data_IF_036179949339
#
_entry.id   IF_036179949339
#
_cell.length_a   1.000
_cell.length_b   1.000
_cell.length_c   1.000
_cell.angle_alpha   90.00
_cell.angle_beta   90.00
_cell.angle_gamma   90.00
#
_symmetry.space_group_name_H-M   'P 1'
#
loop_
_entity.id
_entity.type
_entity.pdbx_description
1 polymer ?
#
# COMPACT_ATOMS: atom_id res chain seq x y z
N UNK A 1 16.88 -2.13 2.55
CA UNK A 1 15.78 -2.33 1.87
C UNK A 1 14.69 -1.60 1.57
N UNK A 2 14.39 -2.06 -0.08
CA UNK A 2 13.17 -1.23 -0.23
C UNK A 2 11.72 -1.72 0.39
N UNK A 3 10.92 -0.70 0.41
CA UNK A 3 9.55 -1.10 0.81
C UNK A 3 8.72 -0.48 -0.13
N UNK A 4 8.07 -1.36 -0.40
CA UNK A 4 6.87 -1.02 -1.00
C UNK A 4 5.72 -0.76 -0.43
N UNK A 5 4.81 -0.04 -0.38
CA UNK A 5 3.78 0.81 0.00
C UNK A 5 2.73 -0.04 -0.81
N UNK A 6 1.03 -0.65 -0.14
CA UNK A 6 0.52 -0.93 -1.13
C UNK A 6 -1.11 -0.51 -0.27
N UNK A 7 -1.56 0.70 -0.97
CA UNK A 7 -2.99 1.14 -0.75
C UNK A 7 -4.01 -0.54 -1.06
N UNK A 8 -4.39 -0.71 0.22
CA UNK A 8 -5.16 -2.13 -0.03
C UNK A 8 -4.37 -3.67 0.60
N UNK A 9 -5.19 -4.25 1.44
CA UNK A 9 -4.57 -5.98 1.73
C UNK A 9 -5.30 -6.66 1.20
N UNK A 10 -6.12 -6.87 -0.11
CA UNK A 10 -6.67 -8.00 -0.58
C UNK A 10 -5.87 -8.77 -0.88
N UNK A 11 -6.43 -9.78 -2.13
CA UNK A 11 -5.59 -10.64 -2.82
C UNK A 11 -4.64 -10.78 -3.49
N UNK A 12 -4.57 -9.14 -4.57
CA UNK A 12 -3.30 -8.78 -4.82
C UNK A 12 -2.33 -8.18 -4.37
N UNK A 13 -2.35 -7.46 -3.43
CA UNK A 13 -1.16 -7.33 -2.35
C UNK A 13 -0.88 -8.82 -1.60
N UNK A 14 -1.67 -9.32 -0.93
CA UNK A 14 -1.38 -10.77 -1.03
C UNK A 14 -0.25 -11.63 -1.70
N UNK A 15 -0.74 -11.41 -3.09
CA UNK A 15 -0.06 -12.22 -4.28
C UNK A 15 1.62 -11.20 -4.08
N UNK A 16 1.47 -10.25 -4.30
CA UNK A 16 2.91 -9.08 -4.47
C UNK A 16 3.38 -9.18 -3.40
N UNK A 17 3.17 -9.41 -1.84
CA UNK A 17 3.82 -9.61 -1.07
C UNK A 17 4.26 -10.84 -0.87
N UNK A 18 3.81 -12.18 -1.67
CA UNK A 18 4.57 -13.13 -1.60
C UNK A 18 5.59 -13.19 -2.36
N UNK A 19 5.52 -12.38 -3.59
CA UNK A 19 6.57 -12.73 -4.75
C UNK A 19 7.82 -12.00 -4.12
N UNK A 20 7.27 -10.79 -3.34
CA UNK A 20 8.24 -9.63 -2.80
C UNK A 20 9.50 -10.31 -1.95
N UNK A 21 9.16 -11.16 -0.86
CA UNK A 21 9.78 -12.27 -0.02
C UNK A 21 11.14 -12.72 -0.85
N UNK A 22 11.39 -13.32 -2.48
CA UNK A 22 12.43 -13.88 -2.94
C UNK A 22 12.95 -12.41 -3.46
N UNK A 23 12.69 -11.47 -3.49
CA UNK A 23 13.20 -10.08 -3.99
C UNK A 23 13.63 -9.11 -2.73
N UNK A 24 14.10 -10.04 -1.40
CA UNK A 24 14.25 -9.06 -0.33
C UNK A 24 13.75 -7.53 -0.49
N UNK A 25 12.55 -7.79 -0.97
CA UNK A 25 11.69 -6.30 -0.71
C UNK A 25 10.22 -7.04 0.34
N UNK A 26 10.58 -5.41 0.95
CA UNK A 26 9.31 -5.24 1.94
C UNK A 26 7.62 -4.92 1.07
N UNK A 27 7.09 -5.19 1.96
CA UNK A 27 5.48 -4.85 1.54
C UNK A 27 5.17 -4.40 2.95
N UNK A 28 4.33 -3.16 2.94
CA UNK A 28 3.66 -2.50 4.21
C UNK A 28 1.97 -2.53 3.20
N UNK A 29 1.15 -2.80 4.09
CA UNK A 29 -0.23 -2.54 3.48
C UNK A 29 -1.07 -1.47 4.28
N UNK A 30 -1.97 -0.42 3.50
CA UNK A 30 -2.91 -0.03 3.91
C UNK A 30 -4.12 -0.61 3.94
N UNK A 31 -4.53 -0.92 5.59
CA UNK A 31 -6.30 -1.49 5.27
C UNK A 31 -6.65 -1.60 6.63
N UNK A 32 -8.14 -1.22 6.88
CA UNK A 32 -8.74 -0.89 7.69
C UNK A 32 -8.60 -2.22 8.54
N UNK A 33 -8.81 -3.52 7.71
CA UNK A 33 -8.94 -4.60 8.57
C UNK A 33 -7.74 -5.62 8.84
N UNK A 34 -7.54 -6.23 10.27
CA UNK A 34 -6.02 -6.87 10.68
C UNK A 34 -6.45 -7.93 10.11
N UNK A 35 -7.15 -8.82 9.29
CA UNK A 35 -7.10 -10.00 8.81
C UNK A 35 -7.20 -10.23 7.21
N UNK A 36 -6.88 -8.70 7.18
CA UNK A 36 -7.27 -8.69 5.44
C UNK A 36 -5.89 -9.68 4.56
N UNK A 37 -6.40 -10.40 3.18
CA UNK A 37 -5.70 -11.54 2.85
C UNK A 37 -4.50 -11.17 2.60
N UNK A 38 -3.57 -9.98 2.65
CA UNK A 38 -2.30 -9.96 2.71
C UNK A 38 -1.38 -9.87 4.20
N UNK A 39 -1.59 -9.35 5.23
CA UNK A 39 -1.81 -10.09 6.81
C UNK A 39 -1.50 -11.37 6.87
N UNK A 40 -2.79 -11.91 6.42
CA UNK A 40 -2.66 -13.55 5.99
C UNK A 40 -1.45 -14.50 5.92
N UNK A 41 -0.71 -13.34 4.52
CA UNK A 41 0.21 -13.60 4.03
C UNK A 41 1.72 -13.67 4.67
N UNK A 42 1.44 -12.63 5.56
CA UNK A 42 2.48 -11.88 6.68
C UNK A 42 3.22 -10.67 5.90
N UNK A 43 2.59 -10.11 5.40
CA UNK A 43 2.71 -8.38 5.17
C UNK A 43 2.40 -7.04 6.45
N UNK A 44 3.27 -6.67 5.94
CA UNK A 44 2.77 -5.63 7.86
C UNK A 44 1.58 -4.77 7.34
N UNK A 45 0.68 -4.15 8.31
CA UNK A 45 -0.44 -3.63 8.02
C UNK A 45 -0.08 -2.15 8.57
N UNK A 46 -0.50 -0.82 8.21
CA UNK A 46 -0.89 0.01 8.81
C UNK A 46 -2.32 0.49 9.07
N UNK A 47 -3.04 0.46 9.61
CA UNK A 47 -4.59 1.06 9.91
C UNK A 47 -4.37 1.95 9.29
N UNK A 48 -5.89 1.66 8.28
CA UNK A 48 -6.66 3.25 7.92
C UNK A 48 -7.20 2.70 6.78
N UNK A 49 -7.91 4.02 5.84
CA UNK A 49 -8.52 3.79 4.65
C UNK A 49 -8.03 4.59 3.14
N UNK A 50 -8.04 3.93 2.81
CA UNK A 50 -7.60 4.95 0.69
C UNK A 50 -8.78 6.00 0.91
N UNK A 51 -9.77 5.68 1.80
CA UNK A 51 -10.88 7.14 1.68
C UNK A 51 -10.42 8.65 2.48
N UNK A 52 -9.24 8.31 3.08
CA UNK A 52 -9.15 9.00 4.16
C UNK A 52 -7.86 9.77 3.60
N UNK A 53 -7.73 11.25 3.40
CA UNK A 53 -6.93 11.34 2.98
C UNK A 53 -5.25 11.97 4.08
N UNK A 54 -6.08 12.16 5.05
CA UNK A 54 -5.09 11.71 6.39
C UNK A 54 -4.51 10.54 6.21
N UNK A 55 -5.53 9.70 6.54
CA UNK A 55 -4.73 7.82 6.38
C UNK A 55 -3.76 7.73 5.11
N UNK A 56 -4.00 7.97 3.96
CA UNK A 56 -2.87 7.94 2.84
C UNK A 56 -1.91 8.89 2.84
N UNK A 57 -1.96 10.14 3.35
CA UNK A 57 -0.48 11.17 3.52
C UNK A 57 0.42 10.54 4.94
N UNK A 58 -0.16 9.94 5.45
CA UNK A 58 0.16 9.30 6.94
C UNK A 58 1.11 7.87 6.83
N UNK A 59 0.78 7.44 5.70
CA UNK A 59 0.76 6.08 5.06
C UNK A 59 2.39 6.31 4.57
N UNK A 60 1.77 7.12 3.49
CA UNK A 60 3.18 7.68 2.21
C UNK A 60 4.44 8.47 3.31
N UNK A 61 4.03 8.75 4.30
CA UNK A 61 5.38 9.15 5.20
C UNK A 61 5.77 7.82 6.46
N UNK A 62 4.94 6.54 6.08
CA UNK A 62 5.67 5.75 6.90
C UNK A 62 6.79 4.97 6.76
N UNK A 63 7.52 5.41 6.12
CA UNK A 63 9.23 4.73 6.01
C UNK A 63 9.21 4.22 4.41
N UNK A 64 7.99 4.40 3.60
CA UNK A 64 7.77 3.55 2.41
C UNK A 64 8.80 4.17 1.54
N UNK A 65 9.66 3.21 0.26
CA UNK A 65 10.03 4.00 -0.98
C UNK A 65 9.72 4.38 -2.58
N UNK A 66 7.80 3.96 -1.97
CA UNK A 66 7.49 3.48 -3.59
C UNK A 66 5.79 3.01 -2.79
N UNK A 67 5.32 3.69 -3.33
CA UNK A 67 3.48 3.59 -3.18
C UNK A 67 2.87 2.53 -4.56
N UNK A 68 1.94 1.81 -4.48
CA UNK A 68 1.10 1.13 -5.48
C UNK A 68 -0.41 0.81 -4.73
N UNK A 69 -1.12 0.37 -5.19
CA UNK A 69 -2.39 0.12 -4.95
C UNK A 69 -2.67 -1.22 -5.47
N UNK A 70 -3.17 -1.88 -4.66
CA UNK A 70 -4.29 -3.23 -4.64
C UNK A 70 -5.84 -3.14 -5.42
N UNK A 71 -5.54 -3.25 -6.60
CA UNK A 71 -7.05 -2.88 -7.18
C UNK A 71 -7.65 -3.50 -7.82
N UNK A 72 -9.18 -3.65 -7.42
CA UNK A 72 -10.35 -4.20 -8.40
C UNK A 72 -11.67 -3.56 -8.58
N UNK A 73 -11.58 -2.35 -7.82
CA UNK A 73 -12.61 -1.14 -7.79
C UNK A 73 -12.28 0.36 -7.28
N UNK A 74 -10.88 0.25 -7.20
CA UNK A 74 -10.62 2.33 -6.47
C UNK A 74 -10.55 3.07 -7.62
N UNK A 75 -11.09 3.74 -7.84
CA UNK A 75 -10.70 5.28 -8.59
C UNK A 75 -9.47 5.75 -8.55
N UNK A 76 -8.52 6.16 -9.96
CA UNK A 76 -7.17 6.99 -9.43
C UNK A 76 -7.48 7.92 -9.11
N UNK A 77 -8.51 8.42 -9.33
CA UNK A 77 -8.64 10.01 -8.32
C UNK A 77 -8.59 9.98 -6.69
N UNK A 78 -8.66 8.47 -5.98
CA UNK A 78 -8.46 8.48 -4.81
C UNK A 78 -7.07 8.77 -4.30
N UNK A 79 -6.04 8.32 -5.05
CA UNK A 79 -4.94 8.63 -5.26
C UNK A 79 -4.05 9.98 -5.56
N UNK A 80 -4.54 10.49 -6.37
CA UNK A 80 -4.47 11.68 -6.97
C UNK A 80 -3.36 12.92 -5.55
N UNK A 81 -4.37 12.66 -5.01
CA UNK A 81 -3.57 13.26 -2.94
C UNK A 81 -2.45 13.03 -3.16
N UNK A 82 -1.86 11.81 -3.25
CA UNK A 82 -0.45 11.17 -3.12
C UNK A 82 0.96 11.31 -4.11
N UNK A 83 0.01 11.56 -5.38
CA UNK A 83 0.71 12.29 -6.39
C UNK A 83 0.95 13.93 -6.34
N UNK A 84 -0.10 14.70 -6.05
CA UNK A 84 -0.63 16.26 -5.13
C UNK A 84 0.65 16.42 -4.44
N UNK A 85 1.02 15.73 -3.79
CA UNK A 85 2.00 15.93 -2.31
C UNK A 85 3.07 15.36 -2.18
N UNK A 86 3.65 14.75 -3.48
CA UNK A 86 4.54 14.29 -3.71
C UNK A 86 5.90 13.34 -2.75
N UNK A 87 5.24 13.04 -1.57
CA UNK A 87 6.09 12.49 -0.76
C UNK A 87 6.88 10.94 -1.23
N UNK A 88 5.97 10.28 -1.80
CA UNK A 88 6.91 8.82 -2.39
C UNK A 88 6.47 8.85 -3.80
N UNK A 89 6.90 7.89 -4.81
CA UNK A 89 6.76 8.24 -6.40
C UNK A 89 5.79 6.81 -5.95
N UNK A 90 4.34 7.23 -6.43
CA UNK A 90 3.40 6.52 -6.73
C UNK A 90 3.20 5.72 -8.45
N UNK A 91 3.41 4.60 -8.57
CA UNK A 91 3.20 3.78 -9.35
C UNK A 91 1.93 2.41 -9.94
N UNK A 92 1.46 2.38 -10.62
CA UNK A 92 1.33 3.21 -11.86
C UNK A 92 1.48 4.82 -11.71
N UNK A 93 1.92 5.61 -12.51
CA UNK A 93 1.78 6.94 -12.62
C UNK A 93 0.37 7.44 -13.56
#
# INVERSE_FOLDING_TARGET
MTTVGVVGGGQLAQMLHQAAIGLGVRVIVLDPDPECPAVLAGAVRVHGTWTSREDLLAFARSGVDVVTFDHELADPADLAVLQDEALVPVRPA
#
